data_IF_260180566523
#
_entry.id   IF_260180566523
#
_cell.length_a   1.000
_cell.length_b   1.000
_cell.length_c   1.000
_cell.angle_alpha   90.00
_cell.angle_beta   90.00
_cell.angle_gamma   90.00
#
_symmetry.space_group_name_H-M   'P 1'
#
loop_
_entity.id
_entity.type
_entity.pdbx_description
1 polymer ?
#
# COMPACT_ATOMS: atom_id res chain seq x y z
N UNK A 1 -1.07 -12.73 -49.48
CA UNK A 1 -1.91 -13.39 -48.10
C UNK A 1 -1.09 -12.44 -46.90
N UNK A 2 -2.15 -12.23 -46.34
CA UNK A 2 -1.56 -11.17 -45.28
C UNK A 2 -1.76 -12.09 -43.91
N UNK A 3 -0.86 -11.98 -42.97
CA UNK A 3 -0.79 -12.51 -41.84
C UNK A 3 -2.12 -12.35 -40.72
N UNK A 4 -3.08 -12.89 -40.25
CA UNK A 4 -4.09 -12.18 -39.20
C UNK A 4 -2.57 -12.11 -37.92
N UNK A 5 -3.33 -10.52 -37.89
CA UNK A 5 -2.91 -9.69 -36.32
C UNK A 5 -3.42 -10.68 -35.00
N UNK A 6 -2.78 -10.78 -33.91
CA UNK A 6 -2.93 -10.90 -32.66
C UNK A 6 -4.08 -10.99 -32.09
N UNK A 7 -4.79 -11.54 -31.33
CA UNK A 7 -5.70 -10.51 -30.21
C UNK A 7 -5.33 -10.05 -29.22
N UNK A 8 -5.39 -8.34 -28.94
CA UNK A 8 -4.93 -8.32 -27.55
C UNK A 8 -5.69 -7.88 -26.96
N UNK A 9 -6.22 -8.52 -25.91
CA UNK A 9 -7.37 -7.59 -25.09
C UNK A 9 -7.46 -6.79 -24.31
N UNK A 10 -8.49 -5.69 -25.05
CA UNK A 10 -8.82 -4.81 -24.34
C UNK A 10 -8.80 -4.96 -22.90
N UNK A 11 -8.53 -4.49 -22.15
CA UNK A 11 -9.49 -4.43 -20.55
C UNK A 11 -10.20 -2.95 -20.85
N UNK A 12 -11.03 -3.13 -20.75
CA UNK A 12 -12.36 -2.05 -20.68
C UNK A 12 -11.77 -1.72 -19.67
N UNK A 13 -11.01 -0.22 -20.01
CA UNK A 13 -10.47 0.85 -18.61
C UNK A 13 -12.32 1.30 -18.00
N UNK A 14 -12.46 1.83 -16.99
CA UNK A 14 -13.55 2.00 -16.69
C UNK A 14 -14.23 3.51 -16.80
N UNK A 15 -15.10 4.11 -17.12
CA UNK A 15 -15.37 5.35 -17.26
C UNK A 15 -14.57 6.61 -16.13
N UNK A 16 -14.70 6.71 -15.49
CA UNK A 16 -14.04 7.27 -14.34
C UNK A 16 -13.31 6.60 -13.12
N UNK A 17 -11.86 6.68 -13.26
CA UNK A 17 -10.89 6.04 -12.04
C UNK A 17 -9.63 6.17 -11.82
N UNK A 18 -8.95 5.95 -10.80
CA UNK A 18 -7.30 6.00 -11.25
C UNK A 18 -7.20 4.72 -11.83
N UNK A 19 -6.11 4.98 -12.63
CA UNK A 19 -5.03 3.62 -12.79
C UNK A 19 -3.61 3.75 -12.03
N UNK A 20 -3.24 3.08 -11.63
CA UNK A 20 -1.66 2.83 -10.71
C UNK A 20 -0.97 1.88 -11.40
N UNK A 21 0.08 2.33 -12.56
CA UNK A 21 0.74 1.19 -13.25
C UNK A 21 2.04 1.23 -13.13
N UNK A 22 2.87 0.03 -12.26
CA UNK A 22 4.19 -0.12 -11.79
C UNK A 22 4.94 -1.02 -12.71
N UNK A 23 6.06 -0.59 -13.08
CA UNK A 23 7.60 -1.46 -13.73
C UNK A 23 8.48 -1.17 -12.87
N UNK A 24 8.46 -2.43 -12.20
CA UNK A 24 9.97 -2.70 -11.17
C UNK A 24 10.52 -3.62 -11.87
N UNK A 25 10.43 -3.63 -13.52
CA UNK A 25 11.69 -4.74 -13.80
C UNK A 25 12.40 -3.56 -14.26
N UNK A 26 13.92 -3.54 -13.79
CA UNK A 26 15.15 -2.40 -14.49
C UNK A 26 15.86 -2.40 -13.48
N UNK A 27 17.19 -1.22 -13.76
CA UNK A 27 17.40 -0.32 -12.73
C UNK A 27 16.61 0.58 -12.55
N UNK A 28 15.47 1.03 -13.26
CA UNK A 28 14.65 1.92 -12.17
C UNK A 28 13.60 2.31 -12.91
N UNK A 29 13.03 1.61 -11.43
CA UNK A 29 11.36 1.41 -11.27
C UNK A 29 10.45 2.68 -11.16
N UNK A 30 9.38 2.65 -12.04
CA UNK A 30 9.05 3.80 -11.86
C UNK A 30 7.13 3.21 -11.43
N UNK A 31 6.66 4.11 -10.95
CA UNK A 31 5.18 3.88 -11.13
C UNK A 31 4.48 5.22 -11.38
N UNK A 32 3.81 4.78 -12.54
CA UNK A 32 3.06 5.59 -13.15
C UNK A 32 1.41 5.96 -12.36
N UNK A 33 0.52 7.25 -12.38
CA UNK A 33 -0.65 7.60 -12.03
C UNK A 33 -1.59 7.99 -13.15
N UNK A 34 -2.75 7.81 -13.81
CA UNK A 34 -3.23 8.34 -14.37
C UNK A 34 -5.27 8.69 -14.19
N UNK A 35 -5.42 9.40 -13.98
CA UNK A 35 -6.67 10.17 -13.63
C UNK A 35 -7.78 10.63 -14.69
N UNK A 36 -8.95 9.64 -14.61
CA UNK A 36 -9.90 9.96 -15.96
C UNK A 36 -10.94 10.31 -15.05
N UNK A 37 -11.60 12.09 -15.28
CA UNK A 37 -12.25 12.15 -15.08
C UNK A 37 -13.96 11.86 -16.05
N UNK A 38 -15.09 12.27 -15.29
CA UNK A 38 -16.75 12.11 -16.01
C UNK A 38 -16.77 12.36 -17.18
N UNK A 39 -15.69 13.66 -17.86
CA UNK A 39 -16.45 14.32 -18.75
C UNK A 39 -16.40 13.81 -20.79
N UNK A 40 -15.93 12.81 -20.41
CA UNK A 40 -15.82 12.00 -22.44
C UNK A 40 -14.88 13.29 -23.25
N UNK A 41 -14.44 14.51 -22.81
CA UNK A 41 -14.05 15.52 -23.32
C UNK A 41 -12.65 15.06 -23.53
N UNK A 42 -12.10 14.75 -24.62
CA UNK A 42 -10.54 14.62 -25.30
C UNK A 42 -9.54 15.62 -24.78
N UNK A 43 -9.15 15.71 -23.45
CA UNK A 43 -7.38 16.28 -23.09
C UNK A 43 -6.71 15.22 -23.93
N UNK A 44 -6.24 15.67 -24.49
CA UNK A 44 -4.56 15.26 -25.35
C UNK A 44 -4.74 13.69 -24.12
N UNK A 45 -4.54 12.53 -24.91
CA UNK A 45 -3.74 11.51 -24.77
C UNK A 45 -1.80 12.26 -24.38
N UNK A 46 -1.36 11.98 -23.56
CA UNK A 46 -0.18 12.25 -23.85
C UNK A 46 0.31 10.68 -23.08
N UNK A 47 -0.25 10.02 -24.06
CA UNK A 47 0.17 8.73 -24.63
C UNK A 47 1.86 9.14 -24.38
N UNK A 48 2.74 9.00 -23.48
CA UNK A 48 4.20 8.83 -23.34
C UNK A 48 4.60 7.23 -23.50
N UNK A 49 4.06 7.05 -24.60
CA UNK A 49 5.06 5.73 -25.02
C UNK A 49 6.41 6.69 -24.77
N UNK A 50 6.96 6.24 -23.94
CA UNK A 50 8.45 6.22 -24.10
C UNK A 50 8.73 4.57 -24.74
N UNK A 51 9.06 5.04 -26.03
CA UNK A 51 9.66 4.58 -26.79
C UNK A 51 11.28 4.19 -26.41
N UNK A 52 11.54 3.58 -25.80
CA UNK A 52 13.28 2.58 -25.52
C UNK A 52 14.01 2.85 -26.97
N UNK A 53 14.75 3.46 -26.80
CA UNK A 53 15.61 3.25 -28.08
C UNK A 53 16.12 1.96 -28.96
N UNK A 54 15.75 1.97 -30.18
CA UNK A 54 15.47 0.73 -30.57
C UNK A 54 17.26 -0.08 -30.15
N UNK A 55 16.92 -0.90 -29.73
CA UNK A 55 18.50 -1.60 -29.02
C UNK A 55 18.20 -2.73 -28.27
N UNK A 56 17.72 -3.75 -28.41
CA UNK A 56 17.55 -5.15 -28.05
C UNK A 56 17.90 -5.37 -26.72
N UNK A 57 16.36 -5.75 -26.51
CA UNK A 57 15.90 -6.63 -25.42
C UNK A 57 14.77 -6.90 -24.99
N UNK A 58 14.26 -7.84 -25.90
CA UNK A 58 12.45 -8.44 -25.09
C UNK A 58 12.95 -8.30 -23.31
N UNK A 59 12.44 -7.86 -22.29
CA UNK A 59 12.22 -7.98 -21.13
C UNK A 59 10.79 -7.57 -21.13
N UNK A 60 9.91 -9.02 -21.25
CA UNK A 60 8.42 -8.58 -20.99
C UNK A 60 8.60 -7.49 -19.70
N UNK A 61 7.65 -6.86 -19.72
CA UNK A 61 7.43 -5.98 -18.82
C UNK A 61 6.93 -6.59 -17.89
N UNK A 62 7.69 -6.75 -16.91
CA UNK A 62 6.67 -7.93 -15.39
C UNK A 62 5.45 -6.47 -15.07
N UNK A 63 4.57 -6.82 -15.38
CA UNK A 63 3.07 -6.24 -14.46
C UNK A 63 3.38 -6.73 -12.99
N UNK A 64 3.56 -5.46 -12.37
CA UNK A 64 3.70 -6.07 -10.80
C UNK A 64 2.77 -5.43 -9.93
N UNK A 65 1.78 -6.28 -9.96
CA UNK A 65 0.75 -5.50 -8.86
C UNK A 65 1.21 -4.59 -7.80
N UNK A 66 0.71 -3.54 -7.54
CA UNK A 66 1.34 -2.91 -6.20
C UNK A 66 0.25 -3.74 -4.80
N UNK A 67 0.67 -3.95 -3.93
CA UNK A 67 0.24 -4.53 -3.11
C UNK A 67 -1.07 -4.10 -2.21
N UNK A 68 -0.62 -2.29 -2.29
CA UNK A 68 -1.76 -1.19 -1.71
C UNK A 68 -1.38 -0.03 -2.18
N UNK A 69 -2.31 1.04 -1.94
CA UNK A 69 -2.11 2.24 -2.12
C UNK A 69 -3.21 2.85 -1.07
N UNK A 70 -2.49 3.90 -0.23
CA UNK A 70 -3.12 4.98 0.33
C UNK A 70 -3.30 6.69 -0.13
N UNK A 71 -4.64 7.05 -0.51
CA UNK A 71 -5.15 8.04 -1.04
C UNK A 71 -4.83 9.02 0.60
N UNK A 72 -3.85 10.21 0.66
CA UNK A 72 -4.25 11.33 1.27
C UNK A 72 -4.23 12.75 1.24
N UNK A 73 -4.88 13.81 1.61
CA UNK A 73 -5.03 15.46 0.97
C UNK A 73 -3.36 15.53 0.43
N UNK A 74 -2.54 14.97 0.94
CA UNK A 74 -0.86 15.44 0.29
C UNK A 74 -0.62 14.93 -1.06
N UNK A 75 -1.15 13.38 -1.03
CA UNK A 75 -1.29 12.77 -2.44
C UNK A 75 -1.16 11.49 -2.11
N UNK A 76 -0.40 10.58 -3.37
CA UNK A 76 -0.74 9.28 -3.03
C UNK A 76 0.33 8.18 -2.57
N UNK A 77 0.58 7.30 -1.41
CA UNK A 77 1.57 6.54 -1.26
C UNK A 77 0.94 5.04 -1.71
N UNK A 78 2.28 4.70 -2.20
CA UNK A 78 1.83 2.75 -3.00
C UNK A 78 2.97 2.12 -2.37
N UNK A 79 2.85 1.01 -1.86
CA UNK A 79 3.93 -0.25 -1.30
C UNK A 79 3.76 -1.07 -2.43
N UNK A 80 4.87 -1.34 -3.41
CA UNK A 80 4.58 -2.22 -4.32
C UNK A 80 5.55 -3.40 -3.88
N UNK A 81 5.31 -4.54 -3.68
CA UNK A 81 5.96 -6.42 -3.68
C UNK A 81 6.79 -6.22 -4.75
N UNK A 82 8.24 -6.41 -4.25
CA UNK A 82 9.27 -6.45 -5.24
C UNK A 82 9.09 -7.92 -5.71
N UNK A 83 9.50 -8.33 -6.92
CA UNK A 83 9.43 -9.86 -7.85
C UNK A 83 10.19 -10.78 -6.93
N UNK A 84 10.12 -12.11 -7.01
CA UNK A 84 11.59 -12.81 -6.54
C UNK A 84 11.62 -13.05 -4.62
N UNK A 85 10.99 -12.07 -4.33
CA UNK A 85 11.65 -12.60 -2.64
C UNK A 85 12.40 -11.44 -2.17
N UNK A 86 12.69 -10.28 -2.95
CA UNK A 86 13.28 -9.06 -3.01
C UNK A 86 12.26 -8.02 -1.32
N UNK A 87 12.82 -7.15 -1.00
CA UNK A 87 12.53 -6.31 -0.44
C UNK A 87 11.00 -5.53 -1.10
N UNK A 88 9.96 -5.38 -0.37
CA UNK A 88 8.97 -4.49 -1.08
C UNK A 88 9.89 -3.05 -1.31
N UNK A 89 8.91 -2.53 -2.21
CA UNK A 89 9.86 -0.77 -2.50
C UNK A 89 8.15 0.22 -2.31
N UNK A 90 8.71 1.16 -1.64
CA UNK A 90 7.65 2.20 -1.13
C UNK A 90 7.95 3.34 -2.15
N UNK A 91 6.50 4.27 -2.80
CA UNK A 91 6.66 5.38 -3.73
C UNK A 91 5.42 5.97 -2.97
N UNK A 92 6.12 7.49 -3.37
CA UNK A 92 4.91 8.89 -2.89
C UNK A 92 4.72 9.59 -3.95
N UNK A 93 3.81 10.10 -4.57
CA UNK A 93 3.23 11.40 -5.38
C UNK A 93 2.82 12.26 -5.05
N UNK A 94 3.50 13.29 -5.13
CA UNK A 94 2.66 14.61 -4.47
C UNK A 94 1.99 15.64 -5.15
N UNK A 95 1.36 14.63 -6.30
CA UNK A 95 0.62 15.20 -7.70
C UNK A 95 1.13 17.04 -7.94
N UNK A 96 2.32 16.86 -7.87
CA UNK A 96 3.12 18.21 -9.03
C UNK A 96 3.86 17.78 -9.65
N UNK A 97 4.00 16.46 -9.59
CA UNK A 97 4.74 15.59 -10.80
C UNK A 97 4.13 14.43 -11.49
N UNK A 98 4.54 14.18 -12.67
CA UNK A 98 3.45 12.96 -13.19
C UNK A 98 4.40 11.81 -13.02
N UNK A 99 4.98 11.38 -12.32
CA UNK A 99 5.63 10.08 -12.15
C UNK A 99 5.80 10.13 -10.45
N UNK A 100 5.44 8.97 -9.72
CA UNK A 100 5.94 8.66 -8.25
C UNK A 100 7.35 8.62 -8.26
N UNK A 101 7.57 8.99 -6.62
CA UNK A 101 9.06 8.89 -6.41
C UNK A 101 9.30 7.72 -5.60
N UNK A 102 10.34 6.87 -6.06
CA UNK A 102 11.07 5.70 -5.31
C UNK A 102 11.44 6.45 -3.78
N UNK A 103 10.96 6.02 -2.97
CA UNK A 103 11.47 6.97 -1.75
C UNK A 103 12.22 5.70 -0.66
N UNK A 104 12.05 4.16 -0.67
CA UNK A 104 12.76 3.30 0.02
C UNK A 104 12.16 1.73 0.24
N UNK A 105 12.29 1.21 0.99
CA UNK A 105 12.03 -0.34 1.28
C UNK A 105 10.84 0.44 2.20
N UNK A 106 9.79 -0.65 1.61
CA UNK A 106 8.18 -1.02 2.32
C UNK A 106 8.52 -2.29 3.24
N UNK A 107 9.68 -3.17 3.24
CA UNK A 107 9.53 -4.27 4.11
C UNK A 107 9.09 -5.77 2.89
N UNK A 108 9.73 -6.58 3.62
CA UNK A 108 9.01 -8.05 2.89
C UNK A 108 7.88 -8.85 2.59
N UNK A 109 7.35 -8.66 1.54
CA UNK A 109 6.39 -8.78 0.94
C UNK A 109 5.45 -7.75 1.56
N UNK A 110 5.19 -6.66 0.92
CA UNK A 110 4.28 -5.63 1.84
C UNK A 110 2.94 -6.11 1.29
N UNK A 111 1.51 -5.57 2.43
CA UNK A 111 0.36 -6.65 2.26
C UNK A 111 -0.76 -5.09 1.89
N UNK A 112 -0.85 -4.39 2.91
CA UNK A 112 -1.66 -3.23 3.25
C UNK A 112 -1.10 -1.88 3.91
N UNK A 113 -0.91 -1.24 3.14
CA UNK A 113 -0.57 0.57 3.83
C UNK A 113 -1.56 1.01 3.96
N UNK A 114 -1.73 1.90 5.20
CA UNK A 114 -2.52 3.22 4.95
C UNK A 114 -1.69 4.11 5.97
N UNK A 115 -2.03 5.49 6.14
CA UNK A 115 -1.79 6.94 6.32
C UNK A 115 -2.81 7.42 7.39
N UNK A 116 -2.56 8.17 8.04
CA UNK A 116 -3.54 8.53 8.99
C UNK A 116 -3.04 10.22 9.09
N UNK A 117 -3.26 11.32 8.63
CA UNK A 117 -2.68 12.76 8.31
C UNK A 117 -1.04 12.34 7.41
N UNK A 118 -0.09 11.95 8.24
CA UNK A 118 1.31 12.48 8.31
C UNK A 118 1.79 11.02 8.58
N UNK A 119 1.43 10.36 9.18
CA UNK A 119 1.80 8.96 9.90
C UNK A 119 0.78 7.82 8.94
N UNK A 120 2.16 7.05 8.07
CA UNK A 120 1.71 5.84 7.59
C UNK A 120 2.53 4.47 8.45
N UNK A 121 1.69 3.28 7.32
CA UNK A 121 1.81 2.26 7.76
C UNK A 121 1.70 1.01 6.99
N UNK A 122 3.34 0.51 6.68
CA UNK A 122 3.16 -0.61 5.75
C UNK A 122 2.97 -2.32 6.59
N UNK A 123 2.54 -3.49 6.25
CA UNK A 123 2.82 -4.38 7.54
C UNK A 123 3.01 -5.08 6.23
N UNK A 124 4.36 -6.03 6.56
CA UNK A 124 4.89 -6.81 5.78
C UNK A 124 4.58 -8.37 6.14
N UNK A 125 4.20 -9.18 5.53
CA UNK A 125 4.23 -10.64 6.00
C UNK A 125 4.84 -11.28 5.64
N UNK A 126 5.91 -11.16 4.81
CA UNK A 126 7.47 -11.64 4.96
C UNK A 126 8.42 -11.76 6.27
N UNK A 127 8.70 -10.44 6.75
CA UNK A 127 9.42 -9.95 7.78
C UNK A 127 8.61 -9.84 9.63
N UNK A 128 7.42 -10.45 9.14
CA UNK A 128 6.85 -10.17 10.22
C UNK A 128 6.88 -8.71 10.90
N UNK A 129 7.22 -7.86 10.18
CA UNK A 129 7.00 -6.38 10.94
C UNK A 129 5.91 -5.44 9.82
N UNK A 130 6.30 -4.04 10.46
CA UNK A 130 5.31 -3.28 9.92
C UNK A 130 6.54 -2.31 9.50
N UNK A 131 6.20 -1.54 8.66
CA UNK A 131 7.43 -0.24 8.24
C UNK A 131 6.59 1.11 8.51
N UNK A 132 7.05 1.63 9.72
CA UNK A 132 6.00 2.98 9.64
C UNK A 132 7.18 4.27 9.24
N UNK A 133 6.63 5.24 8.98
CA UNK A 133 7.26 6.21 8.39
C UNK A 133 6.26 7.37 8.67
N UNK A 134 6.57 9.04 8.09
CA UNK A 134 6.35 10.60 8.32
C UNK A 134 6.47 10.23 6.79
N UNK A 135 5.28 11.07 6.50
CA UNK A 135 5.12 11.83 4.90
C UNK A 135 3.96 12.80 5.07
N UNK A 136 4.89 13.96 4.90
CA UNK A 136 4.19 15.44 4.33
C UNK A 136 3.23 15.61 2.91
N UNK A 137 3.60 15.08 2.39
CA UNK A 137 3.25 15.58 0.93
C UNK A 137 4.39 15.73 -0.21
N UNK A 138 5.60 15.56 0.32
CA UNK A 138 6.90 15.78 -0.06
C UNK A 138 7.52 14.48 -1.00
N UNK A 139 8.52 14.73 -1.79
CA UNK A 139 9.02 13.99 -2.95
C UNK A 139 9.92 13.00 -1.82
N UNK A 140 10.33 12.73 -0.47
CA UNK A 140 10.50 12.33 0.10
C UNK A 140 9.60 11.72 1.54
N UNK A 141 10.23 10.66 2.33
CA UNK A 141 9.62 10.21 3.41
C UNK A 141 10.80 10.30 4.95
N UNK A 142 10.02 10.55 5.98
CA UNK A 142 11.00 10.50 6.57
C UNK A 142 10.74 9.46 8.07
N UNK A 143 11.66 9.40 8.51
CA UNK A 143 11.68 8.13 10.15
C UNK A 143 11.17 6.78 9.95
N UNK A 144 11.64 6.76 8.43
CA UNK A 144 11.15 5.08 8.15
C UNK A 144 11.91 4.16 9.14
N UNK A 145 10.88 3.62 10.01
CA UNK A 145 11.79 2.53 10.76
C UNK A 145 10.72 1.03 10.71
N UNK A 146 11.07 -0.33 11.38
CA UNK A 146 10.22 -1.56 11.39
C UNK A 146 9.70 -1.63 12.82
N UNK A 147 8.39 -2.11 12.90
CA UNK A 147 7.98 -2.85 14.52
C UNK A 147 7.91 -3.82 13.93
N UNK A 148 8.19 -4.98 14.96
CA UNK A 148 7.83 -5.90 14.79
C UNK A 148 6.45 -6.47 15.40
N UNK A 149 5.66 -6.87 14.57
CA UNK A 149 4.13 -7.07 15.27
C UNK A 149 4.24 -8.85 15.09
N UNK A 150 3.22 -9.66 15.41
CA UNK A 150 2.35 -11.21 15.00
C UNK A 150 3.25 -11.30 13.49
N UNK A 151 2.81 -12.69 13.66
CA UNK A 151 3.09 -13.81 12.49
C UNK A 151 2.19 -13.76 10.82
N UNK A 152 2.86 -13.11 9.95
CA UNK A 152 2.31 -12.95 8.77
C UNK A 152 0.89 -11.81 9.13
N UNK A 153 1.45 -10.23 9.13
CA UNK A 153 0.37 -9.74 8.95
C UNK A 153 0.05 -9.23 7.97
N UNK A 154 -0.89 -9.26 7.66
CA UNK A 154 -2.37 -8.92 6.69
C UNK A 154 -2.95 -7.20 5.98
N UNK A 155 -3.50 -7.02 7.42
CA UNK A 155 -4.21 -6.10 7.83
C UNK A 155 -3.55 -5.03 8.30
N UNK A 156 -3.93 -3.72 8.34
CA UNK A 156 -3.74 -2.78 9.14
C UNK A 156 -5.17 -1.79 8.91
N UNK A 157 -5.31 -0.79 9.85
CA UNK A 157 -5.87 0.50 9.79
C UNK A 157 -5.11 1.41 11.17
N UNK A 158 -5.35 2.70 10.76
CA UNK A 158 -4.30 3.45 11.58
C UNK A 158 -5.69 5.12 11.84
N UNK A 159 -5.78 5.45 13.43
CA UNK A 159 -6.24 6.82 13.27
C UNK A 159 -5.23 7.92 14.14
N UNK A 160 -5.60 9.00 14.17
CA UNK A 160 -5.04 9.76 14.93
C UNK A 160 -6.10 10.28 16.32
N UNK A 161 -5.10 10.30 17.47
CA UNK A 161 -5.65 9.90 18.77
C UNK A 161 -5.25 11.24 19.50
N UNK A 162 -5.34 12.75 19.57
CA UNK A 162 -4.98 13.39 19.92
C UNK A 162 -3.58 13.55 19.86
N UNK A 163 -2.19 14.03 20.18
CA UNK A 163 -1.02 13.71 20.00
C UNK A 163 -0.51 12.64 18.87
N UNK A 164 -1.08 11.66 19.54
CA UNK A 164 -0.75 10.25 19.11
C UNK A 164 -1.14 10.16 17.84
N UNK A 165 -1.04 8.49 17.18
CA UNK A 165 -1.62 7.57 16.00
C UNK A 165 -1.92 6.48 16.94
N UNK A 166 -2.69 5.80 16.86
CA UNK A 166 -2.94 4.23 17.00
C UNK A 166 -3.63 3.55 16.18
N UNK A 167 -2.18 2.64 15.56
CA UNK A 167 -2.36 2.01 14.40
C UNK A 167 -2.92 0.08 15.07
N UNK A 168 -3.79 -0.52 14.27
CA UNK A 168 -4.53 -1.81 14.88
C UNK A 168 -3.56 -2.85 13.50
N UNK A 169 -2.79 -3.48 13.74
CA UNK A 169 -2.39 -5.26 13.15
C UNK A 169 -2.81 -6.26 12.95
N UNK A 170 -3.59 -6.73 12.53
CA UNK A 170 -4.02 -8.00 11.89
C UNK A 170 -3.25 -9.06 11.60
N UNK A 171 -3.30 -10.11 12.77
CA UNK A 171 -1.70 -11.22 12.25
C UNK A 171 -2.49 -12.07 11.78
N UNK A 172 -2.31 -12.70 10.55
CA UNK A 172 -3.41 -13.72 10.21
C UNK A 172 -2.94 -15.25 11.07
N UNK A 173 -1.98 -15.28 10.74
CA UNK A 173 -1.25 -17.04 11.75
C UNK A 173 -0.79 -16.90 12.66
N UNK A 174 -1.73 -15.95 13.53
CA UNK A 174 -1.66 -15.86 14.85
C UNK A 174 -2.71 -15.77 16.00
N UNK A 175 -4.09 -15.77 15.34
CA UNK A 175 -5.22 -15.26 16.11
C UNK A 175 -4.91 -13.77 16.78
N UNK A 176 -4.21 -12.73 16.52
CA UNK A 176 -4.03 -11.93 17.29
C UNK A 176 -4.18 -10.34 16.24
N UNK A 177 -4.62 -9.33 17.22
CA UNK A 177 -3.55 -8.35 17.00
C UNK A 177 -2.73 -7.50 17.04
N UNK A 178 -1.30 -6.63 16.85
CA UNK A 178 -0.98 -5.48 17.39
C UNK A 178 -1.75 -4.43 17.56
N UNK A 179 -1.73 -4.00 19.14
CA UNK A 179 -2.09 -2.44 19.28
C UNK A 179 -0.84 -1.28 19.40
N UNK A 180 -0.38 -0.82 18.22
CA UNK A 180 0.72 0.41 18.00
C UNK A 180 0.50 1.49 18.24
N UNK A 181 1.25 1.83 19.12
CA UNK A 181 0.79 3.36 19.50
C UNK A 181 2.27 4.47 19.19
N UNK A 182 1.51 5.54 18.37
CA UNK A 182 3.03 5.93 17.72
C UNK A 182 2.66 7.57 17.63
N UNK A 183 3.97 8.37 18.49
CA UNK A 183 4.11 10.01 18.18
C UNK A 183 3.80 10.37 16.37
N UNK A 184 3.64 11.38 16.89
CA UNK A 184 3.50 12.27 15.57
C UNK A 184 5.19 12.23 14.47
N UNK A 185 6.38 11.40 15.00
CA UNK A 185 7.11 11.33 14.31
C UNK A 185 7.72 10.02 13.82
N UNK A 186 6.62 8.86 14.14
CA UNK A 186 6.32 7.84 13.75
C UNK A 186 7.10 6.89 14.63
N UNK A 187 7.58 7.87 15.88
CA UNK A 187 8.26 6.61 16.94
C UNK A 187 7.32 5.78 17.87
N UNK A 188 7.63 4.41 18.11
CA UNK A 188 7.03 3.58 18.80
C UNK A 188 6.76 4.10 20.18
N UNK A 189 5.67 4.30 20.77
CA UNK A 189 5.16 4.86 22.12
C UNK A 189 4.70 3.38 22.98
N UNK A 190 4.06 2.63 22.31
CA UNK A 190 3.62 1.42 22.88
C UNK A 190 3.50 0.61 21.86
N UNK A 191 3.49 -0.83 22.23
CA UNK A 191 3.16 -2.11 20.94
C UNK A 191 2.41 -3.12 21.66
N UNK A 192 1.19 -3.64 21.96
CA UNK A 192 0.73 -4.63 22.90
C UNK A 192 0.18 -5.76 21.82
N UNK A 193 -0.12 -6.94 22.13
CA UNK A 193 -0.17 -7.80 21.49
C UNK A 193 -1.76 -8.73 22.37
N UNK A 194 -2.99 -8.50 21.12
CA UNK A 194 -4.01 -8.68 22.00
C UNK A 194 -4.37 -10.02 21.28
N UNK A 195 -5.18 -10.81 22.12
CA UNK A 195 -5.37 -11.96 21.47
C UNK A 195 -6.93 -11.70 21.20
N UNK A 196 -7.04 -12.38 19.77
CA UNK A 196 -8.86 -12.49 19.62
C UNK A 196 -9.45 -13.88 19.63
N UNK A 197 -9.87 -14.11 21.37
CA UNK A 197 -10.73 -14.90 21.12
C UNK A 197 -11.94 -15.81 20.27
N UNK A 198 -12.05 -16.52 19.69
CA UNK A 198 -12.25 -17.21 18.32
C UNK A 198 -12.39 -16.37 17.37
N UNK A 199 -11.19 -15.66 17.07
CA UNK A 199 -10.34 -15.25 15.32
C UNK A 199 -9.38 -15.54 15.30
N UNK A 200 -9.56 -16.62 14.37
CA UNK A 200 -8.37 -17.48 13.45
C UNK A 200 -8.73 -16.82 12.00
N UNK A 201 -7.40 -16.36 11.44
CA UNK A 201 -6.74 -15.51 10.32
C UNK A 201 -7.38 -14.31 9.92
N UNK A 202 -7.26 -13.35 11.51
CA UNK A 202 -8.19 -12.06 11.57
C UNK A 202 -6.60 -11.26 9.91
N UNK A 203 -7.77 -10.66 8.94
CA UNK A 203 -7.32 -10.19 7.63
C UNK A 203 -7.44 -8.87 7.31
N UNK A 204 -8.19 -7.82 8.12
CA UNK A 204 -9.18 -6.92 7.77
C UNK A 204 -9.22 -6.61 9.18
N UNK A 205 -8.51 -4.91 8.99
CA UNK A 205 -8.96 -4.41 10.37
C UNK A 205 -9.16 -3.06 10.01
N UNK A 206 -10.29 -2.54 10.65
CA UNK A 206 -11.14 -1.01 11.09
C UNK A 206 -11.26 -0.54 12.30
N UNK A 207 -10.57 0.60 12.40
CA UNK A 207 -11.37 1.76 13.76
C UNK A 207 -13.14 2.08 13.44
N UNK A 208 -13.74 1.52 14.34
CA UNK A 208 -14.98 2.05 14.59
C UNK A 208 -15.33 3.58 14.72
N UNK A 209 -15.73 4.45 13.75
CA UNK A 209 -15.78 5.66 13.64
C UNK A 209 -16.30 6.58 15.22
N UNK A 210 -16.22 7.56 15.43
CA UNK A 210 -16.40 7.79 16.49
C UNK A 210 -16.30 7.22 17.85
N UNK A 211 -15.61 6.28 18.24
CA UNK A 211 -15.60 5.29 19.13
C UNK A 211 -13.98 5.23 19.16
N UNK A 212 -13.87 4.43 20.45
CA UNK A 212 -12.26 4.00 20.72
C UNK A 212 -12.79 2.70 20.83
N UNK A 213 -12.63 1.55 19.61
CA UNK A 213 -13.09 0.72 19.16
C UNK A 213 -12.06 0.51 18.03
N UNK A 214 -12.30 -0.96 17.45
CA UNK A 214 -11.76 -1.65 16.16
C UNK A 214 -12.47 -2.77 16.15
N UNK A 215 -12.67 -3.23 14.87
CA UNK A 215 -13.36 -4.25 13.87
C UNK A 215 -12.28 -5.31 13.35
N UNK A 216 -12.67 -6.15 13.53
CA UNK A 216 -11.84 -7.21 13.23
C UNK A 216 -11.99 -8.36 12.34
N UNK A 217 -12.12 -8.37 10.95
CA UNK A 217 -12.64 -9.95 10.49
C UNK A 217 -11.88 -10.90 10.24
N UNK A 218 -12.40 -11.82 10.70
CA UNK A 218 -11.84 -13.69 10.99
C UNK A 218 -12.30 -14.48 9.84
N UNK A 219 -11.50 -14.55 8.92
CA UNK A 219 -11.82 -15.03 7.77
C UNK A 219 -11.95 -16.52 7.68
N UNK A 220 -11.08 -17.65 8.88
CA UNK A 220 -11.72 -18.67 9.08
C UNK A 220 -13.24 -18.94 9.80
N UNK A 221 -13.34 -18.14 10.59
CA UNK A 221 -14.26 -18.06 11.19
C UNK A 221 -15.49 -17.56 11.34
N UNK A 222 -15.57 -17.14 9.83
CA UNK A 222 -16.47 -16.26 9.23
C UNK A 222 -17.51 -15.44 10.06
N UNK A 223 -16.95 -14.54 10.81
CA UNK A 223 -17.22 -13.35 11.91
C UNK A 223 -16.36 -11.90 12.04
N UNK A 224 -17.08 -11.03 11.99
CA UNK A 224 -16.22 -10.15 12.79
C UNK A 224 -16.44 -9.75 14.50
N UNK A 225 -15.07 -9.24 14.39
CA UNK A 225 -14.45 -8.96 16.11
C UNK A 225 -14.64 -7.88 16.58
N UNK A 226 -15.51 -7.00 17.33
CA UNK A 226 -15.57 -6.14 17.60
C UNK A 226 -14.44 -6.14 19.44
N UNK A 227 -13.67 -5.05 19.65
CA UNK A 227 -12.65 -4.83 20.79
C UNK A 227 -12.80 -3.47 21.17
N UNK A 228 -12.89 -3.16 22.18
CA UNK A 228 -11.95 -1.32 22.60
C UNK A 228 -10.76 -1.16 22.76
N UNK A 229 -10.31 -0.37 22.27
CA UNK A 229 -8.85 -0.11 22.28
C UNK A 229 -8.18 -0.27 24.01
#
# INVERSE_FOLDING_TARGET
MRSPISPWARAQVPPTGHVITANTGGADPRVGYSHYDAGGERHRQQHHELRAPEGGRSGSASSVSAAQASVTQQGLVVAVPADGGAGGQLFVHDRTVADATHVGSAGESPRMIRCSEQVCIVTNSGSNNATVFTWNGAATVANITNVAVGNVPQGVDIKKTGANYVAVVANASAGTVNVVVLNASAGVVSNTTVTLTGCANPRSVSHVPGTDTYAVACTIDNKIVVRAL
#
